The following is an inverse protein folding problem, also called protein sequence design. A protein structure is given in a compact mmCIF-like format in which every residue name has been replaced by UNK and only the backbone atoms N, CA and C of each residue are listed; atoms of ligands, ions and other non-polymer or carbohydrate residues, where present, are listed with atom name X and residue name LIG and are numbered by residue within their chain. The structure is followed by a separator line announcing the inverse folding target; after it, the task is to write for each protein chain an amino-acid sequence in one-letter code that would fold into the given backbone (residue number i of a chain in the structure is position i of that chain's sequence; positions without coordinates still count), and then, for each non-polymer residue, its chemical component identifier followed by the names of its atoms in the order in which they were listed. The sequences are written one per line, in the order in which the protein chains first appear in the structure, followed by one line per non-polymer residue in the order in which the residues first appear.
data_IF_132230847128
#
_entry.id   IF_132230847128
#
_cell.length_a   1.000
_cell.length_b   1.000
_cell.length_c   1.000
_cell.angle_alpha   90.00
_cell.angle_beta   90.00
_cell.angle_gamma   90.00
#
_symmetry.space_group_name_H-M   'P 1'
#
loop_
_entity.id
_entity.type
_entity.pdbx_description
1 polymer ?
#
# COMPACT_ATOMS: atom_id res chain seq x y z
N UNK A 1 -8.85 7.57 -22.74
CA UNK A 1 -8.93 7.82 -21.11
C UNK A 1 -8.72 6.46 -20.49
N UNK A 2 -7.38 5.97 -19.73
CA UNK A 2 -7.31 4.85 -18.85
C UNK A 2 -8.11 4.72 -17.81
N UNK A 3 -8.41 3.88 -17.53
CA UNK A 3 -9.21 3.62 -16.03
C UNK A 3 -8.14 2.96 -15.43
N UNK A 4 -8.15 3.29 -13.99
CA UNK A 4 -7.17 2.84 -13.18
C UNK A 4 -8.07 2.54 -11.90
N UNK A 5 -7.68 1.76 -10.75
CA UNK A 5 -7.71 1.17 -9.41
C UNK A 5 -6.24 1.79 -8.78
N UNK A 6 -6.17 2.60 -7.98
CA UNK A 6 -5.25 2.97 -6.65
C UNK A 6 -4.68 2.18 -5.58
N UNK A 7 -4.07 1.63 -5.97
CA UNK A 7 -3.44 1.12 -4.16
C UNK A 7 -2.57 2.07 -3.47
N UNK A 8 -2.86 3.61 -2.66
CA UNK A 8 -1.50 4.08 -2.33
C UNK A 8 -1.48 4.64 -1.08
N UNK A 9 -0.60 5.45 -0.42
CA UNK A 9 -0.74 5.67 1.00
C UNK A 9 0.55 6.19 1.60
N UNK A 10 0.73 5.88 2.89
CA UNK A 10 2.27 6.23 3.51
C UNK A 10 3.06 4.49 3.50
N UNK A 11 2.81 4.07 2.42
CA UNK A 11 3.64 2.94 2.36
C UNK A 11 3.67 1.90 3.99
N UNK A 12 4.56 0.79 4.15
CA UNK A 12 4.80 0.12 5.16
C UNK A 12 3.40 -0.42 5.27
N UNK A 13 2.08 -0.63 5.16
CA UNK A 13 0.84 -1.18 5.28
C UNK A 13 0.12 -1.91 4.73
N UNK A 14 1.17 -2.94 4.23
CA UNK A 14 0.97 -4.41 3.21
C UNK A 14 0.30 -4.04 1.95
N UNK A 15 0.95 -2.95 1.21
CA UNK A 15 0.46 -2.80 -0.17
C UNK A 15 0.85 -3.40 -1.01
N UNK A 16 1.92 -4.19 -0.78
CA UNK A 16 2.28 -5.19 -1.41
C UNK A 16 1.48 -6.80 -1.34
N UNK A 17 1.23 -6.89 -0.06
CA UNK A 17 0.07 -8.09 -0.19
C UNK A 17 -0.98 -8.16 -0.97
N UNK A 18 -1.33 -6.60 -0.48
CA UNK A 18 -3.21 -6.49 -1.43
C UNK A 18 -2.32 -6.71 -3.42
N UNK A 19 -1.13 -6.87 -4.13
CA UNK A 19 -1.12 -6.70 -5.14
C UNK A 19 -0.90 -8.42 -5.04
N UNK A 20 -0.14 -9.17 -4.30
CA UNK A 20 -0.40 -10.16 -4.44
C UNK A 20 -1.27 -11.14 -4.70
N UNK A 21 -2.09 -10.74 -3.38
CA UNK A 21 -3.39 -11.25 -3.04
C UNK A 21 -4.38 -10.98 -4.69
N UNK A 22 -4.54 -9.79 -5.12
CA UNK A 22 -5.42 -9.30 -6.24
C UNK A 22 -4.81 -10.07 -8.00
N UNK A 23 -4.15 -10.17 -7.69
CA UNK A 23 -2.87 -11.21 -9.21
C UNK A 23 -3.74 -12.74 -8.56
N UNK A 24 -2.86 -13.09 -7.45
CA UNK A 24 -3.17 -14.59 -7.17
C UNK A 24 -5.64 -15.05 -7.41
N UNK A 25 -5.87 -13.55 -7.13
CA UNK A 25 -7.52 -13.69 -7.71
C UNK A 25 -7.41 -13.25 -8.91
N UNK A 26 -6.53 -12.96 -9.65
CA UNK A 26 -6.80 -13.03 -10.95
C UNK A 26 -6.93 -11.92 -11.56
N UNK A 27 -6.94 -10.64 -11.16
CA UNK A 27 -7.53 -9.14 -10.84
C UNK A 27 -6.40 -8.61 -11.89
N UNK A 28 -6.60 -7.96 -12.66
CA UNK A 28 -5.34 -6.89 -13.71
C UNK A 28 -4.45 -6.37 -12.79
N UNK A 29 -3.31 -6.68 -12.48
CA UNK A 29 -2.38 -5.98 -11.44
C UNK A 29 -0.89 -5.75 -12.40
N UNK A 30 -1.14 -6.54 -13.96
CA UNK A 30 0.14 -6.86 -14.05
C UNK A 30 1.63 -7.74 -13.77
N UNK A 31 0.73 -8.37 -13.06
CA UNK A 31 1.90 -9.83 -12.54
C UNK A 31 1.18 -11.16 -12.44
N UNK A 32 2.34 -11.81 -12.90
CA UNK A 32 1.65 -13.15 -12.95
C UNK A 32 1.52 -14.11 -11.65
N UNK A 33 0.41 -14.46 -11.48
CA UNK A 33 0.09 -15.45 -10.08
C UNK A 33 1.26 -16.27 -9.31
N UNK A 34 1.86 -16.01 -8.56
CA UNK A 34 2.83 -16.89 -7.91
C UNK A 34 4.37 -16.28 -7.99
N UNK A 35 4.36 -15.06 -9.37
CA UNK A 35 5.46 -14.60 -9.43
C UNK A 35 6.05 -13.16 -8.79
N UNK A 36 6.01 -13.35 -7.97
CA UNK A 36 6.36 -11.40 -7.20
C UNK A 36 8.04 -11.03 -6.89
N UNK A 37 8.62 -10.18 -7.37
CA UNK A 37 10.22 -10.28 -7.01
C UNK A 37 10.02 -8.75 -5.83
N UNK A 38 9.83 -9.48 -5.21
CA UNK A 38 9.85 -8.35 -3.26
C UNK A 38 11.39 -8.10 -3.02
N UNK A 39 11.29 -6.83 -2.71
CA UNK A 39 12.75 -7.17 -2.07
C UNK A 39 12.93 -8.39 -0.59
N UNK A 40 14.00 -8.59 -0.95
CA UNK A 40 14.14 -9.80 0.81
C UNK A 40 14.46 -9.21 2.14
N UNK A 41 14.34 -7.80 2.31
CA UNK A 41 14.60 -7.68 3.69
C UNK A 41 13.04 -6.86 4.37
N UNK A 42 12.99 -5.51 2.84
CA UNK A 42 11.62 -5.40 3.20
C UNK A 42 10.62 -5.49 2.96
N UNK A 43 10.43 -6.78 1.98
CA UNK A 43 9.17 -7.77 1.44
C UNK A 43 8.07 -6.46 1.21
N UNK A 44 8.82 -5.29 0.17
CA UNK A 44 8.10 -4.71 -0.53
C UNK A 44 8.47 -4.64 -2.05
N UNK A 45 8.11 -3.72 -3.12
CA UNK A 45 8.08 -3.48 -4.31
C UNK A 45 6.74 -4.42 -4.96
N UNK A 46 6.61 -4.36 -6.19
CA UNK A 46 5.14 -4.55 -7.21
C UNK A 46 4.35 -3.16 -7.75
N UNK A 47 5.66 -2.16 -7.54
CA UNK A 47 4.87 -1.00 -8.21
C UNK A 47 4.94 -0.53 -9.30
N UNK A 48 3.65 0.28 -9.49
CA UNK A 48 3.31 0.19 -11.43
C UNK A 48 2.79 1.99 -10.83
N UNK A 49 3.10 2.53 -11.67
CA UNK A 49 2.65 3.75 -12.39
C UNK A 49 1.78 4.13 -13.25
N UNK A 50 0.58 4.80 -13.21
CA UNK A 50 -0.42 4.05 -13.83
C UNK A 50 -0.50 5.67 -15.00
N UNK A 51 0.54 6.39 -15.04
CA UNK A 51 0.97 7.18 -16.39
C UNK A 51 1.90 6.01 -17.31
N UNK A 52 1.91 4.85 -16.99
CA UNK A 52 2.52 3.85 -17.74
C UNK A 52 1.53 3.96 -19.17
N UNK A 53 2.18 3.71 -20.47
CA UNK A 53 1.69 3.28 -21.24
C UNK A 53 0.81 1.82 -21.32
N UNK A 54 1.98 0.90 -20.58
CA UNK A 54 1.67 -0.51 -20.13
C UNK A 54 1.07 -1.01 -18.70
N UNK A 55 0.54 0.38 -18.16
CA UNK A 55 0.49 -0.03 -16.88
C UNK A 55 -0.93 -0.84 -16.21
N UNK A 56 -1.12 -1.45 -15.88
CA UNK A 56 -2.35 -2.48 -15.56
C UNK A 56 -3.53 -1.74 -14.67
N UNK A 57 -4.74 -2.24 -14.68
CA UNK A 57 -5.96 -1.51 -14.21
C UNK A 57 -5.82 -1.12 -12.91
N UNK A 58 -5.02 -1.90 -11.93
CA UNK A 58 -4.65 -1.99 -10.66
C UNK A 58 -2.84 -1.73 -10.51
N UNK A 59 -3.00 -0.44 -10.17
CA UNK A 59 -1.66 0.23 -9.89
C UNK A 59 -1.52 0.24 -8.42
N UNK A 60 -0.48 0.08 -7.98
CA UNK A 60 0.19 0.14 -6.67
C UNK A 60 1.06 1.12 -6.58
N UNK A 61 0.77 2.09 -6.10
CA UNK A 61 2.16 3.15 -6.13
C UNK A 61 1.92 3.71 -4.62
N UNK A 62 3.04 3.95 -3.26
CA UNK A 62 2.92 4.56 -2.53
C UNK A 62 3.62 6.36 -2.55
N UNK A 63 4.13 6.56 -3.71
CA UNK A 63 5.08 7.24 -4.33
C UNK A 63 3.93 8.74 -5.05
N UNK A 64 2.71 8.34 -5.20
CA UNK A 64 1.29 8.98 -5.53
C UNK A 64 1.14 9.87 -4.19
N UNK A 65 1.50 9.36 -2.95
CA UNK A 65 1.24 10.91 -2.06
C UNK A 65 2.09 11.53 -2.41
N UNK A 66 3.01 12.02 -2.98
CA UNK A 66 4.01 13.53 -3.10
C UNK A 66 3.72 14.25 -4.93
N UNK A 67 2.87 13.31 -5.89
CA UNK A 67 2.59 13.49 -7.08
C UNK A 67 0.88 13.28 -7.23
N UNK A 68 0.02 12.97 -6.33
CA UNK A 68 -1.23 12.61 -6.43
C UNK A 68 -1.95 14.03 -7.43
N UNK A 69 -1.36 15.56 -7.14
CA UNK A 69 -2.38 16.15 -8.37
C UNK A 69 -2.32 16.09 -9.53
N UNK A 70 -0.66 15.57 -10.30
CA UNK A 70 -0.25 15.60 -10.95
C UNK A 70 -1.41 14.35 -11.86
N UNK A 71 -1.26 13.47 -10.98
CA UNK A 71 -2.42 11.97 -11.43
C UNK A 71 -3.86 12.51 -11.48
N UNK A 72 -3.94 13.01 -10.81
CA UNK A 72 -5.70 13.49 -11.12
C UNK A 72 -5.86 14.45 -12.14
N UNK A 73 -5.33 15.51 -12.26
CA UNK A 73 -5.63 16.49 -13.54
C UNK A 73 -4.49 15.50 -15.15
N UNK A 74 -4.01 14.85 -14.91
CA UNK A 74 -3.89 14.12 -16.56
C UNK A 74 -5.16 13.71 -17.28
N UNK A 75 -5.23 14.48 -17.58
CA UNK A 75 -6.56 14.43 -18.72
C UNK A 75 -6.64 12.53 -19.48
N UNK A 76 -5.98 12.10 -20.00
CA UNK A 76 -5.52 10.68 -20.04
C UNK A 76 -5.68 9.78 -19.62
N UNK A 77 -5.93 10.42 -17.91
CA UNK A 77 -6.21 8.91 -16.79
C UNK A 77 -7.56 9.06 -16.49
N UNK A 78 -8.40 8.60 -15.57
CA UNK A 78 -9.10 8.14 -15.15
C UNK A 78 -9.40 7.59 -13.82
N UNK A 79 -9.13 7.49 -12.42
CA UNK A 79 -8.94 7.23 -11.52
C UNK A 79 -11.11 6.53 -10.44
N UNK A 80 -11.23 5.33 -10.95
CA UNK A 80 -12.19 4.83 -10.38
C UNK A 80 -12.45 4.73 -8.90
N UNK A 81 -11.17 4.51 -8.63
CA UNK A 81 -11.11 4.05 -6.91
C UNK A 81 -10.13 3.98 -6.21
N UNK A 82 -9.63 4.75 -5.17
CA UNK A 82 -8.48 4.45 -3.96
C UNK A 82 -8.70 3.96 -2.94
N UNK A 83 -7.42 2.85 -2.85
CA UNK A 83 -7.79 1.75 -1.80
C UNK A 83 -6.25 2.15 -0.52
N UNK A 84 -6.83 2.34 0.02
CA UNK A 84 -5.54 3.50 1.17
C UNK A 84 -5.08 2.64 2.11
N UNK A 85 -4.39 1.89 2.17
CA UNK A 85 -3.74 0.95 3.88
C UNK A 85 -3.28 2.07 4.42
N UNK A 86 -4.25 1.46 5.66
CA UNK A 86 -3.84 2.70 7.07
C UNK A 86 -3.37 1.56 7.92
N UNK A 87 -2.23 2.34 8.66
CA UNK A 87 -1.38 1.99 9.76
C UNK A 87 -1.18 3.06 10.82
N UNK A 88 -1.16 2.71 11.80
CA UNK A 88 -0.50 3.99 12.83
C UNK A 88 0.64 4.62 12.17
N UNK A 89 0.76 5.86 12.42
CA UNK A 89 1.84 6.39 11.73
C UNK A 89 3.25 6.14 12.39
N UNK A 90 3.24 5.79 13.65
CA UNK A 90 4.19 6.02 14.25
C UNK A 90 5.11 4.42 13.90
N UNK A 91 3.55 3.38 14.32
CA UNK A 91 4.46 2.25 13.63
C UNK A 91 5.11 1.64 12.35
N UNK A 92 4.14 2.67 11.19
CA UNK A 92 4.82 2.87 10.20
C UNK A 92 6.32 4.03 9.73
N UNK A 93 6.52 4.86 10.81
CA UNK A 93 7.60 5.21 10.69
C UNK A 93 8.62 4.19 11.36
N UNK A 94 7.85 3.67 12.32
CA UNK A 94 9.20 2.98 13.07
C UNK A 94 9.74 1.46 11.91
N UNK A 95 8.81 0.93 11.51
CA UNK A 95 9.00 0.23 10.70
C UNK A 95 9.88 0.68 8.90
N UNK A 96 10.01 2.00 8.79
CA UNK A 96 11.21 2.82 8.18
C UNK A 96 12.43 2.15 8.64
N UNK A 97 12.34 3.31 9.61
CA UNK A 97 13.92 3.21 10.31
C UNK A 97 14.43 1.39 10.33
N UNK A 98 13.46 0.95 11.01
CA UNK A 98 13.79 -0.92 11.03
C UNK A 98 14.77 -1.41 10.00
N UNK A 99 13.86 -0.72 8.76
CA UNK A 99 14.55 -1.16 7.45
C UNK A 99 15.29 -0.89 6.47
N UNK A 100 15.67 0.56 7.35
CA UNK A 100 16.84 1.56 6.72
C UNK A 100 17.91 0.81 7.77
N UNK A 101 18.05 0.40 8.86
CA UNK A 101 18.90 0.29 9.98
C UNK A 101 19.71 -1.61 9.88
N UNK A 102 18.27 -2.45 9.33
CA UNK A 102 18.86 -3.48 8.96
C UNK A 102 19.46 -3.70 7.90
N UNK A 103 19.47 -2.37 6.92
CA UNK A 103 19.97 -2.67 5.85
C UNK A 103 21.47 -1.66 5.88
N UNK A 104 21.79 -0.88 6.51
CA UNK A 104 22.77 0.38 7.10
C UNK A 104 22.87 0.16 7.77
N UNK A 105 23.37 -0.69 8.92
CA UNK A 105 23.73 -0.13 10.36
C UNK A 105 22.90 1.19 11.24
N UNK A 106 22.42 1.74 10.60
CA UNK A 106 21.97 3.71 10.85
C UNK A 106 20.43 3.51 10.64
N UNK A 107 19.85 4.26 12.23
CA UNK A 107 18.33 4.83 11.89
C UNK A 107 18.20 5.96 10.77
N UNK A 108 19.10 6.49 10.90
CA UNK A 108 19.51 7.66 9.67
C UNK A 108 19.93 7.48 8.01
N UNK A 109 19.23 8.55 7.46
CA UNK A 109 19.79 8.18 5.99
C UNK A 109 21.42 8.43 5.93
N UNK A 110 22.23 7.27 5.56
CA UNK A 110 23.45 7.22 5.22
C UNK A 110 23.28 6.76 3.78
N UNK A 111 22.44 6.70 2.98
CA UNK A 111 21.91 5.89 1.60
C UNK A 111 20.59 5.58 1.51
N UNK A 112 19.93 5.71 0.51
CA UNK A 112 18.31 5.37 0.17
C UNK A 112 18.35 3.41 0.41
N UNK A 113 16.97 3.09 0.74
CA UNK A 113 17.06 1.57 1.01
C UNK A 113 15.49 1.59 0.64
N UNK A 114 15.32 0.55 0.19
CA UNK A 114 13.49 -0.03 -0.89
C UNK A 114 13.23 -0.27 0.53
N UNK A 115 12.23 0.56 1.02
CA UNK A 115 11.06 0.49 2.18
C UNK A 115 11.86 1.02 3.43
N UNK A 116 12.75 1.69 3.32
CA UNK A 116 13.72 2.89 4.13
C UNK A 116 12.91 3.80 4.76
N UNK A 117 13.55 4.69 5.25
CA UNK A 117 13.51 6.37 4.99
C UNK A 117 13.04 6.97 3.70
N UNK A 118 12.06 7.54 3.73
CA UNK A 118 11.35 8.41 2.40
C UNK A 118 11.26 10.26 2.84
N UNK A 119 12.26 10.41 1.93
CA UNK A 119 12.27 12.16 2.21
C UNK A 119 12.69 12.73 3.09
N UNK A 120 13.12 12.18 3.95
CA UNK A 120 13.51 12.46 5.27
C UNK A 120 15.37 12.24 5.44
N UNK A 121 15.96 12.35 6.61
CA UNK A 121 17.87 13.08 6.28
C UNK A 121 17.50 11.95 7.83
N UNK A 122 16.32 11.97 8.70
CA UNK A 122 16.57 11.47 10.11
C UNK A 122 15.18 10.72 10.32
N UNK A 123 15.62 9.02 11.10
CA UNK A 123 14.54 8.88 11.41
C UNK A 123 13.40 9.21 12.09
N UNK A 124 13.63 10.05 13.28
CA UNK A 124 12.64 10.68 13.52
C UNK A 124 12.15 11.24 13.50
N UNK A 125 12.26 12.13 12.06
CA UNK A 125 11.20 12.65 11.12
C UNK A 125 10.25 12.19 10.08
N UNK A 126 10.61 10.95 10.26
CA UNK A 126 9.60 10.28 9.32
C UNK A 126 8.42 10.06 9.52
N UNK A 127 8.09 10.25 10.93
CA UNK A 127 6.31 9.93 11.19
C UNK A 127 5.61 11.55 10.87
N UNK A 128 6.37 12.45 10.83
CA UNK A 128 6.05 13.66 10.47
C UNK A 128 5.87 13.87 8.91
N UNK A 129 6.51 13.41 8.44
CA UNK A 129 6.64 13.50 6.96
C UNK A 129 5.29 12.34 6.01
N UNK A 130 5.13 11.16 7.56
CA UNK A 130 4.00 10.57 6.59
C UNK A 130 2.40 11.13 7.05
N UNK A 131 2.78 11.66 8.39
CA UNK A 131 1.12 12.67 8.38
C UNK A 131 0.93 13.71 7.49
N UNK A 132 1.65 14.09 6.90
CA UNK A 132 1.86 15.47 5.83
C UNK A 132 1.46 14.76 4.80
N UNK A 133 1.80 13.65 4.20
CA UNK A 133 1.64 12.84 3.00
C UNK A 133 0.09 12.63 2.66
N UNK A 134 -0.48 11.78 3.91
CA UNK A 134 -1.73 11.00 4.48
C UNK A 134 -2.55 12.30 4.02
N UNK A 135 -2.65 13.29 4.70
CA UNK A 135 -3.29 14.85 5.16
C UNK A 135 -4.10 14.83 3.66
N UNK A 136 -2.41 15.05 2.96
CA UNK A 136 -2.40 15.75 1.46
C UNK A 136 -2.93 14.61 0.13
N UNK A 137 -3.29 13.29 0.50
CA UNK A 137 -3.19 12.33 0.19
C UNK A 137 -4.76 12.69 -0.08
N UNK A 138 -5.39 12.43 1.35
CA UNK A 138 -7.07 12.21 1.67
C UNK A 138 -7.77 13.84 1.38
N UNK A 139 -6.73 14.51 1.39
CA UNK A 139 -7.40 16.30 0.80
C UNK A 139 -7.57 16.60 -0.71
N UNK A 140 -6.91 15.92 -1.86
CA UNK A 140 -6.49 15.85 -3.15
C UNK A 140 -7.62 15.44 -3.04
N UNK A 141 -7.96 13.69 -3.02
CA UNK A 141 -8.50 12.75 -3.55
C UNK A 141 -10.42 13.68 -3.07
N UNK A 142 -10.39 14.02 -1.91
CA UNK A 142 -11.86 14.94 -1.41
C UNK A 142 -12.28 16.06 -2.55
N UNK A 143 -11.30 16.36 -2.80
CA UNK A 143 -11.15 18.04 -3.84
C UNK A 143 -11.48 17.60 -5.42
N UNK A 144 -11.12 16.65 -5.66
CA UNK A 144 -10.96 16.05 -7.00
C UNK A 144 -12.39 14.65 -7.10
N UNK A 145 -12.98 14.92 -5.79
CA UNK A 145 -14.22 13.62 -6.17
C UNK A 145 -13.92 12.41 -5.85
N UNK A 146 -12.95 11.74 -5.94
CA UNK A 146 -12.75 10.36 -5.97
C UNK A 146 -12.60 9.21 -4.70
N UNK A 147 -13.53 8.26 -5.44
CA UNK A 147 -14.03 7.41 -4.71
C UNK A 147 -12.74 7.20 -3.66
N UNK A 148 -12.69 6.31 -2.57
CA UNK A 148 -11.94 6.27 -1.56
C UNK A 148 -12.27 5.42 -0.36
N UNK A 149 -11.82 4.22 -0.40
CA UNK A 149 -11.97 3.32 0.93
C UNK A 149 -10.16 3.20 1.74
N UNK A 150 -10.51 3.45 2.84
CA UNK A 150 -9.36 3.03 3.83
C UNK A 150 -9.71 1.59 4.62
N UNK A 151 -8.40 1.27 4.15
CA UNK A 151 -8.13 -0.59 4.86
C UNK A 151 -7.01 -0.49 5.98
N UNK A 152 -7.31 -1.17 7.24
CA UNK A 152 -6.80 -1.08 8.31
C UNK A 152 -5.78 -1.86 8.54
N UNK A 153 -4.23 -1.22 8.36
CA UNK A 153 -3.20 -2.72 8.77
C UNK A 153 -3.24 -2.94 10.55
N UNK A 154 -2.71 -3.86 10.81
CA UNK A 154 -2.41 -5.36 10.41
C UNK A 154 -3.75 -6.03 9.88
N UNK A 155 -5.47 -5.15 10.42
CA UNK A 155 -5.94 -6.12 10.28
C UNK A 155 -6.58 -6.47 8.88
N UNK A 156 -6.28 -6.37 7.42
CA UNK A 156 -6.13 -6.62 6.21
C UNK A 156 -5.69 -7.97 6.09
N UNK A 157 -4.39 -8.43 6.93
CA UNK A 157 -3.61 -9.75 6.92
C UNK A 157 -4.72 -10.56 7.38
N UNK A 158 -5.05 -10.51 8.65
CA UNK A 158 -5.75 -11.15 9.67
C UNK A 158 -7.39 -11.58 9.29
N UNK A 159 -8.00 -10.47 8.95
CA UNK A 159 -9.35 -11.04 8.89
C UNK A 159 -10.09 -10.74 7.17
N UNK A 160 -9.66 -11.83 6.55
CA UNK A 160 -10.45 -11.96 5.12
C UNK A 160 -11.53 -11.57 4.12
N UNK A 161 -12.45 -11.20 5.77
CA UNK A 161 -14.24 -11.13 5.43
C UNK A 161 -14.06 -9.40 5.09
N UNK A 162 -13.29 -8.81 5.97
CA UNK A 162 -13.22 -7.59 6.29
C UNK A 162 -12.22 -6.85 5.22
N UNK A 163 -11.26 -7.68 4.64
CA UNK A 163 -10.24 -7.18 3.36
C UNK A 163 -11.27 -7.48 2.41
N UNK A 164 -11.80 -8.62 1.94
CA UNK A 164 -13.07 -8.91 1.19
C UNK A 164 -13.99 -7.68 0.91
N UNK A 165 -14.69 -7.39 2.00
CA UNK A 165 -16.03 -6.48 1.80
C UNK A 165 -15.49 -4.76 1.85
N UNK A 166 -13.76 -4.46 1.99
CA UNK A 166 -13.41 -3.23 2.13
C UNK A 166 -12.94 -3.20 0.41
N UNK A 167 -12.38 -4.46 0.17
CA UNK A 167 -12.05 -4.15 -1.48
C UNK A 167 -13.10 -4.11 -2.74
N UNK A 168 -14.24 -4.76 -2.32
CA UNK A 168 -15.81 -4.92 -2.64
C UNK A 168 -16.25 -3.20 -2.99
N UNK A 169 -15.93 -2.29 -1.99
CA UNK A 169 -16.56 -1.10 -2.63
C UNK A 169 -15.78 -0.56 -4.05
N UNK A 170 -14.89 -0.77 -4.50
CA UNK A 170 -14.20 -0.32 -5.82
C UNK A 170 -13.69 -1.48 -6.97
N UNK A 171 -13.60 -3.02 -6.78
CA UNK A 171 -13.66 -4.18 -7.23
C UNK A 171 -14.63 -5.13 -7.34
N UNK A 172 -15.10 -5.86 -8.66
CA UNK A 172 -15.92 -6.48 -8.64
C UNK A 172 -14.42 -7.86 -7.67
N UNK A 173 -15.17 -8.14 -6.49
CA UNK A 173 -14.36 -9.39 -5.75
C UNK A 173 -15.53 -10.60 -6.11
N UNK A 174 -14.22 -11.65 -6.46
CA UNK A 174 -14.91 -13.03 -6.46
C UNK A 174 -15.71 -13.81 -5.07
N UNK A 175 -15.84 -14.63 -5.48
CA UNK A 175 -17.23 -15.23 -4.38
C UNK A 175 -16.53 -15.63 -2.87
N UNK A 176 -16.90 -15.43 -1.74
CA UNK A 176 -16.06 -15.18 -0.65
C UNK A 176 -15.43 -16.51 -0.26
N UNK A 177 -15.89 -17.82 -0.60
CA UNK A 177 -14.89 -19.06 -0.28
C UNK A 177 -14.09 -19.10 -1.68
N UNK A 178 -13.55 -18.18 -2.44
CA UNK A 178 -12.54 -18.26 -3.24
C UNK A 178 -11.30 -16.93 -2.36
N UNK A 179 -12.61 -16.28 -2.45
CA UNK A 179 -11.17 -15.28 -1.79
C UNK A 179 -10.55 -15.49 -0.12
N UNK A 180 -11.40 -16.35 0.77
CA UNK A 180 -10.98 -16.79 1.91
C UNK A 180 -9.90 -18.23 1.47
N UNK A 181 -9.77 -18.55 0.44
CA UNK A 181 -8.73 -19.93 -0.07
C UNK A 181 -7.59 -19.08 -0.89
N UNK A 182 -7.82 -18.33 -1.66
CA UNK A 182 -6.59 -17.75 -2.09
C UNK A 182 -5.98 -16.50 -0.80
N UNK A 183 -6.99 -15.77 -0.06
CA UNK A 183 -6.03 -15.39 1.07
C UNK A 183 -5.48 -16.06 1.82
N UNK A 184 -5.92 -17.12 2.10
CA UNK A 184 -5.05 -18.55 3.40
C UNK A 184 -3.68 -18.63 2.50
N UNK A 185 -3.56 -18.78 1.46
CA UNK A 185 -2.24 -19.26 0.59
C UNK A 185 -1.37 -18.10 0.49
N UNK A 186 -2.10 -16.55 0.29
CA UNK A 186 -1.40 -15.70 -0.12
C UNK A 186 -0.59 -15.23 0.94
N UNK A 187 -1.47 -14.68 2.67
CA UNK A 187 -1.17 -14.47 3.51
C UNK A 187 0.44 -14.67 4.11
N UNK A 188 1.82 -14.26 4.30
CA UNK A 188 2.59 -14.65 4.91
C UNK A 188 2.49 -13.96 6.65
N UNK A 189 1.65 -14.48 7.95
CA UNK A 189 1.55 -13.75 8.81
C UNK A 189 3.20 -13.66 9.47
N UNK A 190 4.30 -14.13 9.09
CA UNK A 190 5.62 -13.92 9.38
C UNK A 190 6.13 -12.93 9.34
N UNK A 191 5.85 -12.07 7.77
CA UNK A 191 6.34 -10.85 7.33
C UNK A 191 5.05 -9.62 8.00
N UNK A 192 4.50 -10.04 8.43
CA UNK A 192 3.14 -9.44 9.52
C UNK A 192 4.22 -8.53 11.06
N UNK A 193 4.93 -7.66 10.88
CA UNK A 193 5.75 -6.73 11.89
C UNK A 193 4.62 -5.94 12.57
N UNK A 194 4.86 -5.97 13.49
CA UNK A 194 4.28 -4.91 15.10
C UNK A 194 5.30 -4.09 15.57
N UNK A 195 5.18 -2.59 15.49
CA UNK A 195 5.54 -1.83 16.17
C UNK A 195 5.36 -1.08 17.30
N UNK A 196 5.31 -1.49 18.32
CA UNK A 196 4.35 -0.84 19.40
C UNK A 196 2.39 -1.72 19.37
N UNK A 197 2.13 -0.91 21.10
CA UNK A 197 0.84 -1.75 21.25
C UNK A 197 -0.47 -1.33 20.69
N UNK A 198 -0.22 -0.04 19.74
CA UNK A 198 -1.26 0.67 19.15
C UNK A 198 -0.98 0.29 17.21
N UNK A 199 -0.27 -0.62 16.77
CA UNK A 199 0.13 -1.43 15.76
C UNK A 199 -0.62 -3.21 16.15
N UNK A 200 -2.06 -2.87 16.56
CA UNK A 200 -2.66 -3.55 16.32
C UNK A 200 -3.90 -4.09 14.95
N UNK A 201 -4.92 -5.22 15.45
CA UNK A 201 -6.13 -5.01 14.56
C UNK A 201 -7.02 -4.17 15.15
N UNK A 202 -7.09 -3.43 15.99
CA UNK A 202 -8.40 -2.60 16.01
C UNK A 202 -8.94 -3.63 16.90
N UNK A 203 -9.32 -4.05 18.24
CA UNK A 203 -10.52 -4.48 18.89
C UNK A 203 -11.89 -3.57 18.29
N UNK A 204 -12.70 -4.51 18.25
CA UNK A 204 -13.67 -4.97 18.27
C UNK A 204 -14.31 -4.46 19.77
#
# INVERSE_FOLDING_TARGET
MKHHVLITGTGRAGTSFLVQLLSNLGLDTGYTPGEFPLDPIAHAGLEADPRDPAAPYICKNPWICDTVEEVLTDSSLHIDHVFIPVRNIEAAAASRVHVQKANTGSEDMLQPVAGGLWHVEKGADQAALLRRQFTRLVEQLVRFDIGMTFIWYPRLTEDPDYLRAKLAEGLDMPDPAIFREVFARTVRPEWVHRFGAEDSTGAR
#
